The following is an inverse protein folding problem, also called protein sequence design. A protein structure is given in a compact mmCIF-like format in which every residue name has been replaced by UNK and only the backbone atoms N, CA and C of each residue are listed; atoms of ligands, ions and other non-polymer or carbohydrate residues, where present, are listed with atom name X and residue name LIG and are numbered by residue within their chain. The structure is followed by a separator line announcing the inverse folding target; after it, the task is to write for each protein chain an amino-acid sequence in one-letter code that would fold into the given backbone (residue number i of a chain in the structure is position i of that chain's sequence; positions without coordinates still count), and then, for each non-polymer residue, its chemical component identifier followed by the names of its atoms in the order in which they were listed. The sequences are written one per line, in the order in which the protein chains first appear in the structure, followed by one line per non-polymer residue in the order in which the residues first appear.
data_IF_341434177851
#
_entry.id   IF_341434177851
#
_cell.length_a   1.000
_cell.length_b   1.000
_cell.length_c   1.000
_cell.angle_alpha   90.00
_cell.angle_beta   90.00
_cell.angle_gamma   90.00
#
_symmetry.space_group_name_H-M   'P 1'
#
loop_
_entity.id
_entity.type
_entity.pdbx_description
1 polymer ?
#
# COMPACT_ATOMS: atom_id res chain seq x y z
N UNK A 1 15.85 -5.76 -17.81
CA UNK A 1 16.15 -4.08 -16.97
C UNK A 1 16.71 -3.65 -16.10
N UNK A 2 17.52 -2.35 -16.19
CA UNK A 2 18.20 -2.29 -14.99
C UNK A 2 17.18 -2.48 -13.57
N UNK A 3 17.94 -2.40 -12.73
CA UNK A 3 17.45 -2.43 -11.35
C UNK A 3 17.10 -0.80 -10.91
N UNK A 4 17.81 -0.17 -11.08
CA UNK A 4 17.19 1.40 -11.09
C UNK A 4 15.80 1.94 -11.91
N UNK A 5 15.74 1.15 -13.14
CA UNK A 5 14.29 1.86 -14.02
C UNK A 5 13.30 0.80 -13.07
N UNK A 6 13.74 -0.38 -13.04
CA UNK A 6 12.93 -1.62 -11.87
C UNK A 6 12.20 -0.67 -10.48
N UNK A 7 13.14 0.18 -10.43
CA UNK A 7 12.79 0.83 -9.02
C UNK A 7 11.78 2.11 -9.13
N UNK A 8 12.58 2.69 -10.13
CA UNK A 8 11.14 4.06 -10.93
C UNK A 8 9.61 3.16 -10.75
N UNK A 9 9.87 2.14 -11.47
CA UNK A 9 8.44 1.69 -11.76
C UNK A 9 7.85 1.37 -10.47
N UNK A 10 8.35 0.65 -9.32
CA UNK A 10 8.08 0.56 -8.27
C UNK A 10 7.29 1.32 -7.49
N UNK A 11 8.26 2.43 -7.34
CA UNK A 11 7.92 3.65 -6.34
C UNK A 11 6.80 4.21 -7.18
N UNK A 12 6.56 4.28 -8.29
CA UNK A 12 5.30 4.84 -8.88
C UNK A 12 4.19 3.90 -8.70
N UNK A 13 4.49 2.61 -8.42
CA UNK A 13 3.27 1.73 -8.08
C UNK A 13 3.00 1.27 -6.43
N UNK A 14 3.95 1.79 -5.79
CA UNK A 14 3.78 1.50 -4.46
C UNK A 14 2.87 2.75 -3.86
N UNK A 15 2.80 4.00 -4.43
CA UNK A 15 1.93 5.27 -4.01
C UNK A 15 0.08 4.50 -4.11
N UNK A 16 0.12 3.90 -5.15
CA UNK A 16 -1.45 3.59 -5.56
C UNK A 16 -1.98 2.75 -4.61
N UNK A 17 -2.95 3.08 -4.27
CA UNK A 17 -3.74 1.52 -2.87
C UNK A 17 -4.07 0.81 -3.91
N UNK A 18 -4.07 -0.71 -3.14
CA UNK A 18 -4.20 -2.08 -3.95
C UNK A 18 -2.72 -2.54 -4.88
N UNK A 19 -1.71 -1.83 -4.76
CA UNK A 19 -0.96 -2.56 -5.40
C UNK A 19 0.79 -2.69 -4.72
N UNK A 20 0.45 -3.62 -4.40
CA UNK A 20 1.61 -4.61 -3.01
C UNK A 20 3.30 -4.31 -3.99
N UNK A 21 4.12 -3.72 -3.28
CA UNK A 21 5.42 -4.02 -3.81
C UNK A 21 6.22 -5.28 -4.02
N UNK A 22 5.67 -6.29 -2.69
CA UNK A 22 5.96 -6.94 -3.11
C UNK A 22 5.27 -8.17 -4.26
N UNK A 23 4.46 -7.82 -4.44
CA UNK A 23 3.97 -7.97 -6.42
C UNK A 23 4.78 -8.09 -7.73
N UNK A 24 5.34 -6.65 -7.21
CA UNK A 24 6.12 -6.37 -8.67
C UNK A 24 7.68 -6.84 -7.92
N UNK A 25 7.83 -6.95 -7.30
CA UNK A 25 9.02 -7.78 -6.93
C UNK A 25 9.11 -9.29 -7.92
N UNK A 26 8.19 -9.93 -7.47
CA UNK A 26 7.66 -11.18 -7.72
C UNK A 26 7.62 -10.81 -8.94
N UNK A 27 6.73 -10.13 -9.80
CA UNK A 27 6.80 -10.01 -11.35
C UNK A 27 8.47 -9.32 -12.00
N UNK A 28 9.02 -8.48 -11.33
CA UNK A 28 10.71 -8.66 -11.79
C UNK A 28 11.40 -9.94 -11.47
N UNK A 29 10.73 -10.94 -10.51
CA UNK A 29 11.62 -12.01 -10.41
C UNK A 29 13.00 -11.86 -9.07
N UNK A 30 12.81 -10.53 -9.01
CA UNK A 30 13.87 -10.21 -7.41
C UNK A 30 13.44 -10.96 -6.51
N UNK A 31 12.25 -11.26 -6.13
CA UNK A 31 12.05 -11.13 -4.53
C UNK A 31 12.08 -12.43 -3.83
N UNK A 32 13.12 -13.48 -4.52
CA UNK A 32 13.51 -14.61 -3.21
C UNK A 32 14.79 -14.10 -3.18
N UNK A 33 15.73 -13.89 -3.91
CA UNK A 33 17.26 -13.10 -3.96
C UNK A 33 16.81 -11.90 -3.03
N UNK A 34 15.94 -11.29 -2.97
CA UNK A 34 16.32 -9.62 -2.21
C UNK A 34 15.99 -10.13 -0.68
N UNK A 35 14.78 -10.93 -0.38
CA UNK A 35 14.72 -11.77 1.09
C UNK A 35 16.13 -12.45 1.59
N UNK A 36 16.42 -13.26 0.79
CA UNK A 36 17.79 -13.85 0.89
C UNK A 36 18.56 -12.77 1.26
N UNK A 37 18.81 -11.66 0.40
CA UNK A 37 20.27 -10.78 0.31
C UNK A 37 19.45 -9.85 2.07
N UNK A 38 18.89 -9.44 2.18
CA UNK A 38 18.07 -9.02 3.36
C UNK A 38 18.37 -9.17 4.54
N UNK A 39 17.65 -10.93 4.49
CA UNK A 39 18.16 -11.54 5.98
C UNK A 39 19.76 -11.79 5.93
N UNK A 40 20.81 -11.37 5.58
CA UNK A 40 21.94 -11.39 5.49
C UNK A 40 22.31 -9.78 5.37
N UNK A 41 21.37 -9.17 5.10
CA UNK A 41 21.82 -7.74 5.49
C UNK A 41 22.79 -7.53 4.06
N UNK A 42 22.65 -8.04 3.49
CA UNK A 42 23.27 -6.85 1.85
C UNK A 42 22.26 -6.45 1.01
N UNK A 43 22.12 -5.67 1.10
CA UNK A 43 21.22 -4.16 1.03
C UNK A 43 22.19 -3.89 -0.31
N UNK A 44 23.57 -4.24 -0.95
CA UNK A 44 24.68 -3.61 -1.82
C UNK A 44 23.80 -3.58 -3.00
N UNK A 45 23.20 -5.17 -3.77
CA UNK A 45 22.97 -4.85 -5.15
C UNK A 45 21.95 -4.77 -5.21
N UNK A 46 20.62 -3.68 -4.15
CA UNK A 46 19.71 -3.24 -4.39
C UNK A 46 19.46 -1.99 -4.28
N UNK A 47 20.50 -1.51 -3.98
CA UNK A 47 20.77 0.25 -3.64
C UNK A 47 20.67 0.82 -5.26
N UNK A 48 20.56 0.50 -6.51
CA UNK A 48 20.08 0.92 -7.33
C UNK A 48 18.55 1.05 -7.32
N UNK A 49 18.16 -0.15 -6.99
CA UNK A 49 16.40 -0.21 -6.98
C UNK A 49 15.71 1.09 -6.05
N UNK A 50 16.14 0.65 -4.89
CA UNK A 50 16.04 1.77 -3.96
C UNK A 50 15.88 3.21 -4.46
N UNK A 51 17.20 3.52 -5.21
CA UNK A 51 17.02 4.97 -5.71
C UNK A 51 16.29 5.01 -6.49
N UNK A 52 16.55 4.12 -7.56
CA UNK A 52 15.03 4.35 -8.13
C UNK A 52 13.82 4.35 -7.76
N UNK A 53 13.63 3.70 -6.65
CA UNK A 53 11.95 3.43 -6.28
C UNK A 53 11.45 5.39 -5.32
N UNK A 54 12.65 5.55 -4.72
CA UNK A 54 12.71 7.13 -4.39
C UNK A 54 12.38 7.91 -5.14
N UNK A 55 13.00 8.03 -6.20
CA UNK A 55 12.63 8.92 -7.30
C UNK A 55 11.07 8.50 -8.23
N UNK A 56 10.75 7.60 -8.57
CA UNK A 56 9.52 6.80 -8.74
C UNK A 56 8.14 7.40 -7.19
N UNK A 57 8.70 7.33 -6.12
CA UNK A 57 7.74 8.33 -5.14
C UNK A 57 7.56 9.01 -4.89
N UNK A 58 8.61 10.17 -5.49
CA UNK A 58 8.71 11.81 -5.62
C UNK A 58 7.85 11.87 -6.78
N UNK A 59 7.80 11.33 -8.20
CA UNK A 59 7.22 11.83 -9.02
C UNK A 59 5.81 11.41 -9.20
N UNK A 60 5.73 10.20 -8.42
CA UNK A 60 4.12 10.08 -8.52
C UNK A 60 3.16 10.44 -7.46
N UNK A 61 4.31 10.47 -6.31
CA UNK A 61 3.66 11.32 -5.30
C UNK A 61 3.28 12.47 -5.47
N UNK A 62 4.01 14.00 -5.97
CA UNK A 62 3.92 15.29 -6.35
C UNK A 62 2.75 14.90 -7.42
N UNK A 63 2.94 14.10 -8.18
CA UNK A 63 1.83 14.13 -9.23
C UNK A 63 0.50 14.04 -8.61
N UNK A 64 -0.27 12.84 -7.66
CA UNK A 64 -0.69 12.91 -6.36
C UNK A 64 -1.32 13.72 -6.16
N UNK A 65 -0.08 14.34 -5.36
CA UNK A 65 -0.29 15.19 -4.58
C UNK A 65 -1.31 16.82 -5.22
N UNK A 66 -0.73 16.94 -6.66
CA UNK A 66 -1.39 18.09 -7.18
C UNK A 66 -2.87 17.49 -8.27
N UNK A 67 -3.06 16.03 -8.36
CA UNK A 67 -4.25 16.19 -8.73
C UNK A 67 -5.30 15.69 -7.75
N UNK A 68 -4.39 15.94 -6.27
CA UNK A 68 -5.86 15.89 -4.76
C UNK A 68 -6.14 17.48 -4.72
N UNK A 69 -4.99 18.18 -5.01
CA UNK A 69 -5.68 19.95 -5.07
C UNK A 69 -6.36 20.36 -5.75
N UNK A 70 -6.15 19.84 -7.24
CA UNK A 70 -6.77 20.38 -8.38
C UNK A 70 -8.62 19.14 -9.03
N UNK A 71 -8.21 18.40 -8.50
CA UNK A 71 -9.49 17.40 -8.90
C UNK A 71 -9.80 16.42 -7.65
N UNK A 72 -10.04 17.07 -6.26
CA UNK A 72 -10.20 16.47 -4.97
C UNK A 72 -11.00 14.76 -5.01
N UNK A 73 -11.98 15.18 -5.50
CA UNK A 73 -13.82 14.11 -6.02
C UNK A 73 -12.87 13.17 -6.59
N UNK A 74 -12.28 13.46 -7.81
CA UNK A 74 -11.72 12.87 -9.06
C UNK A 74 -10.68 11.70 -8.18
N UNK A 75 -10.52 12.27 -7.78
CA UNK A 75 -8.67 11.71 -7.21
C UNK A 75 -9.44 10.59 -5.96
N UNK A 76 -9.92 10.99 -4.90
CA UNK A 76 -10.81 10.67 -3.78
C UNK A 76 -11.08 8.90 -4.32
N UNK A 77 -12.27 9.14 -5.25
CA UNK A 77 -13.23 8.30 -5.76
C UNK A 77 -12.39 7.32 -6.66
N UNK A 78 -11.45 7.90 -7.36
CA UNK A 78 -10.25 6.38 -8.29
C UNK A 78 -9.42 5.58 -7.03
N UNK A 79 -8.85 6.44 -5.82
CA UNK A 79 -8.29 5.85 -5.00
C UNK A 79 -8.85 4.97 -4.29
N UNK A 80 -10.62 5.09 -3.91
CA UNK A 80 -11.39 4.18 -3.39
C UNK A 80 -11.45 3.01 -3.92
N UNK A 81 -11.99 3.07 -5.27
CA UNK A 81 -12.16 2.00 -6.16
C UNK A 81 -11.01 1.07 -6.00
N UNK A 82 -9.20 1.90 -6.57
CA UNK A 82 -8.18 1.05 -6.14
C UNK A 82 -8.10 0.48 -4.84
N UNK A 83 -8.78 1.16 -3.53
CA UNK A 83 -8.44 0.46 -2.41
C UNK A 83 -9.75 -0.43 -2.36
N UNK A 84 -10.97 -0.26 -2.48
CA UNK A 84 -11.60 -1.77 -2.52
C UNK A 84 -11.76 -3.10 -3.37
N UNK A 85 -11.09 -2.70 -4.58
CA UNK A 85 -10.46 -3.70 -5.52
C UNK A 85 -9.68 -4.27 -4.49
N UNK A 86 -8.77 -3.88 -3.27
CA UNK A 86 -7.56 -4.47 -2.83
C UNK A 86 -8.19 -5.60 -1.91
N UNK A 87 -9.09 -5.67 -1.41
CA UNK A 87 -9.58 -6.58 -0.58
C UNK A 87 -9.80 -7.96 -0.85
N UNK A 88 -9.96 -7.94 -2.58
CA UNK A 88 -9.67 -9.58 -3.38
C UNK A 88 -8.03 -9.87 -2.94
N UNK A 89 -7.04 -9.37 -3.14
CA UNK A 89 -5.53 -9.86 -2.69
C UNK A 89 -5.34 -10.26 -1.53
N UNK A 90 -5.88 -9.32 -0.74
CA UNK A 90 -5.82 -9.50 0.82
C UNK A 90 -6.42 -10.84 1.74
N UNK A 91 -7.76 -10.85 1.10
CA UNK A 91 -8.39 -12.34 0.98
C UNK A 91 -8.34 -13.66 0.47
N UNK A 92 -7.61 -13.34 -0.69
CA UNK A 92 -7.32 -14.76 -1.59
C UNK A 92 -6.60 -15.71 -1.17
N UNK A 93 -5.87 -15.61 0.12
CA UNK A 93 -4.91 -16.59 0.09
C UNK A 93 -6.11 -17.43 1.68
N UNK A 94 -7.31 -16.93 1.99
CA UNK A 94 -7.84 -17.39 2.98
C UNK A 94 -8.82 -18.76 2.09
N UNK A 95 -8.64 -19.76 2.94
CA UNK A 95 -9.59 -20.48 1.72
C UNK A 95 -11.16 -20.95 2.40
N UNK A 96 -11.78 -20.60 3.14
CA UNK A 96 -13.08 -20.41 3.86
C UNK A 96 -13.69 -19.07 4.96
N UNK A 97 -14.76 -18.90 4.72
CA UNK A 97 -15.23 -17.66 5.46
C UNK A 97 -15.75 -19.01 7.18
N UNK A 98 -15.22 -18.31 7.82
CA UNK A 98 -15.87 -18.57 9.55
C UNK A 98 -16.10 -17.39 10.30
N UNK A 99 -16.89 -17.99 11.42
CA UNK A 99 -17.28 -17.14 11.88
C UNK A 99 -16.60 -16.08 13.06
N UNK A 100 -15.09 -16.72 13.16
CA UNK A 100 -14.03 -15.51 13.63
C UNK A 100 -13.59 -14.93 12.47
N UNK A 101 -13.45 -15.36 11.59
CA UNK A 101 -12.88 -14.63 10.25
C UNK A 101 -14.46 -13.26 9.99
N UNK A 102 -15.43 -13.75 10.57
CA UNK A 102 -16.44 -12.43 10.28
C UNK A 102 -15.83 -11.89 11.45
N UNK A 103 -16.08 -11.77 12.84
CA UNK A 103 -15.91 -10.95 13.65
C UNK A 103 -14.64 -10.02 13.62
N UNK A 104 -13.84 -10.47 12.96
CA UNK A 104 -12.67 -9.84 12.72
C UNK A 104 -12.92 -8.88 12.03
N UNK A 105 -13.14 -9.48 10.71
CA UNK A 105 -13.98 -8.34 9.46
C UNK A 105 -14.81 -6.96 10.14
N UNK A 106 -15.97 -7.72 10.88
CA UNK A 106 -16.38 -6.39 11.63
C UNK A 106 -15.69 -5.50 12.58
N UNK A 107 -15.09 -6.09 13.67
CA UNK A 107 -14.31 -5.51 14.41
C UNK A 107 -13.16 -4.45 13.08
N UNK A 108 -12.34 -5.01 12.28
CA UNK A 108 -11.83 -4.20 11.37
C UNK A 108 -12.38 -3.13 10.23
N UNK A 109 -13.52 -3.43 10.47
CA UNK A 109 -14.49 -2.52 9.45
C UNK A 109 -14.79 -1.17 10.46
N UNK A 110 -15.27 -1.13 12.11
CA UNK A 110 -15.41 -0.70 12.80
C UNK A 110 -14.34 0.18 13.26
N UNK A 111 -13.58 -0.22 13.25
CA UNK A 111 -11.66 0.18 13.64
C UNK A 111 -11.37 1.16 12.18
N UNK A 112 -11.75 0.99 11.16
CA UNK A 112 -11.51 1.43 9.72
C UNK A 112 -12.19 2.82 9.83
N UNK A 113 -13.51 2.76 10.10
CA UNK A 113 -14.52 3.34 10.01
C UNK A 113 -14.20 4.61 10.69
N UNK A 114 -13.77 4.47 12.30
CA UNK A 114 -13.24 5.36 13.09
C UNK A 114 -12.18 6.14 12.59
N UNK A 115 -11.00 5.62 12.08
CA UNK A 115 -9.41 5.42 11.85
C UNK A 115 -9.64 6.23 10.66
N UNK A 116 -10.74 6.45 9.48
CA UNK A 116 -10.43 6.67 8.17
C UNK A 116 -10.50 8.24 8.32
N UNK A 117 -11.09 8.79 9.59
CA UNK A 117 -11.31 10.13 9.62
C UNK A 117 -11.95 11.07 9.03
N UNK A 118 -11.63 12.08 9.22
CA UNK A 118 -12.75 12.89 7.59
C UNK A 118 -12.25 12.57 6.10
N UNK A 119 -13.08 13.08 5.43
CA UNK A 119 -12.32 12.78 3.89
C UNK A 119 -11.25 13.73 3.55
N UNK A 120 -9.91 13.00 3.27
CA UNK A 120 -9.00 13.21 2.69
C UNK A 120 -8.98 14.88 1.57
N UNK A 121 -8.07 15.64 1.97
CA UNK A 121 -8.18 16.54 1.05
C UNK A 121 -9.57 17.92 1.54
N UNK A 122 -9.50 17.38 2.63
CA UNK A 122 -9.99 18.64 3.52
C UNK A 122 -9.36 19.60 4.24
N UNK A 123 -9.16 20.48 3.32
CA UNK A 123 -8.34 21.38 4.32
C UNK A 123 -9.09 22.06 5.41
N UNK A 124 -8.81 20.93 6.32
CA UNK A 124 -8.80 21.18 8.27
C UNK A 124 -7.35 22.13 8.10
N UNK A 125 -7.81 23.09 9.22
CA UNK A 125 -6.56 23.67 9.53
C UNK A 125 -5.52 22.48 9.80
N UNK A 126 -4.37 23.05 9.43
CA UNK A 126 -3.10 21.93 9.59
C UNK A 126 -2.86 21.77 11.20
N UNK A 127 -3.24 20.65 11.50
CA UNK A 127 -2.92 20.04 12.72
C UNK A 127 -1.76 19.50 12.31
N UNK A 128 -0.34 19.74 12.98
CA UNK A 128 0.98 19.11 13.07
C UNK A 128 0.75 17.57 13.58
N UNK A 129 1.19 16.95 12.17
CA UNK A 129 1.23 15.50 12.34
C UNK A 129 2.15 15.05 13.33
N UNK A 130 1.48 14.28 14.27
CA UNK A 130 2.19 13.51 15.04
C UNK A 130 3.45 13.17 14.42
N UNK A 131 4.59 12.78 14.87
CA UNK A 131 5.61 12.21 14.45
C UNK A 131 5.76 11.06 14.90
N UNK A 132 4.93 10.85 15.82
CA UNK A 132 4.85 9.15 16.80
C UNK A 132 3.80 8.68 15.63
N UNK A 133 2.94 8.56 15.07
CA UNK A 133 1.81 8.36 13.96
C UNK A 133 2.73 8.44 12.61
N UNK A 134 3.38 9.21 12.10
CA UNK A 134 4.48 9.41 11.28
C UNK A 134 5.14 8.24 11.09
N UNK A 135 5.83 7.67 11.94
CA UNK A 135 6.70 6.58 12.57
C UNK A 135 5.95 5.21 12.59
N UNK A 136 4.82 5.14 13.14
CA UNK A 136 4.40 4.02 13.52
C UNK A 136 3.62 3.66 11.91
N UNK A 137 3.09 4.88 11.10
CA UNK A 137 2.92 4.55 9.54
C UNK A 137 3.91 4.12 8.67
N UNK A 138 5.57 4.39 9.28
CA UNK A 138 6.45 4.00 7.98
C UNK A 138 6.45 2.24 8.57
N UNK A 139 6.31 1.93 9.92
CA UNK A 139 6.43 0.71 10.57
C UNK A 139 5.84 0.01 9.78
N UNK A 140 3.94 -0.08 9.78
CA UNK A 140 3.02 -0.82 9.96
C UNK A 140 3.33 -0.60 8.14
N UNK A 141 3.03 0.36 7.09
CA UNK A 141 3.16 0.16 6.14
C UNK A 141 4.34 -0.59 5.33
N UNK A 142 5.43 -0.50 5.52
CA UNK A 142 6.20 -0.77 4.64
C UNK A 142 6.45 -2.59 5.67
N UNK A 143 5.96 -2.81 6.92
CA UNK A 143 5.87 -4.27 7.57
C UNK A 143 4.25 -4.75 6.73
N UNK A 144 3.33 -4.31 6.70
CA UNK A 144 2.03 -4.82 5.80
C UNK A 144 2.85 -5.25 4.01
N UNK A 145 3.47 -4.21 3.38
CA UNK A 145 4.28 -4.11 2.38
C UNK A 145 5.15 -5.81 1.95
N UNK A 146 5.73 -6.00 2.74
CA UNK A 146 6.32 -7.11 2.64
C UNK A 146 5.53 -8.56 2.05
N UNK A 147 4.73 -8.36 2.80
CA UNK A 147 3.36 -9.67 2.70
C UNK A 147 2.47 -9.40 1.31
N UNK A 148 3.28 -10.50 0.64
CA UNK A 148 2.45 -10.33 -1.16
C UNK A 148 1.27 -10.75 -0.97
N UNK A 149 0.55 -9.16 -1.36
CA UNK A 149 -1.03 -8.87 -1.63
C UNK A 149 -1.54 -8.01 -0.13
N UNK A 150 -0.99 -7.40 0.34
CA UNK A 150 -1.01 -6.22 1.33
C UNK A 150 -0.46 -4.86 0.75
N UNK A 151 -1.32 -3.52 0.44
CA UNK A 151 -0.19 -2.67 -0.12
C UNK A 151 -0.32 -1.93 0.98
N UNK A 152 1.27 -1.33 0.95
CA UNK A 152 1.47 -0.32 2.33
C UNK A 152 0.53 0.58 2.39
N UNK A 153 0.41 1.58 0.88
CA UNK A 153 -0.63 2.58 0.81
C UNK A 153 -1.64 2.49 1.23
N UNK A 154 -2.36 1.25 1.01
CA UNK A 154 -3.83 1.23 1.85
C UNK A 154 -3.81 1.10 3.41
N UNK A 155 -2.28 0.94 4.14
CA UNK A 155 -1.98 0.61 5.69
C UNK A 155 -2.48 2.42 5.88
N UNK A 156 -1.44 3.12 5.00
CA UNK A 156 -1.48 4.93 5.07
C UNK A 156 -2.87 5.30 5.56
N UNK A 157 -3.58 4.95 3.93
CA UNK A 157 -5.43 5.27 4.15
C UNK A 157 -6.15 4.89 5.37
N UNK A 158 -5.45 3.95 6.22
CA UNK A 158 -6.29 2.91 7.15
C UNK A 158 -6.19 3.50 8.56
N UNK A 159 -4.55 4.33 8.56
CA UNK A 159 -4.34 5.63 9.36
C UNK A 159 -4.70 6.99 9.37
N UNK A 160 -4.77 7.15 7.99
CA UNK A 160 -5.50 8.37 7.92
C UNK A 160 -4.53 9.43 7.86
N UNK A 161 -3.29 9.03 7.48
CA UNK A 161 -2.15 9.81 7.22
C UNK A 161 -1.38 9.95 5.96
N UNK A 162 -2.39 9.79 4.68
CA UNK A 162 -2.00 9.16 3.26
C UNK A 162 -1.88 10.56 2.62
N UNK A 163 -2.84 11.56 2.77
CA UNK A 163 -2.78 13.23 2.21
C UNK A 163 -1.47 13.72 3.15
N UNK A 164 -1.17 13.50 4.12
CA UNK A 164 -0.17 14.00 5.21
C UNK A 164 1.48 13.41 4.35
N UNK A 165 1.38 12.53 4.22
CA UNK A 165 2.32 11.90 3.63
C UNK A 165 2.78 12.36 1.83
N UNK A 166 1.49 12.72 1.33
CA UNK A 166 1.69 13.18 -0.03
C UNK A 166 2.12 14.68 0.23
N UNK A 167 1.41 15.31 0.95
CA UNK A 167 1.78 16.64 1.22
C UNK A 167 3.03 17.14 1.66
N UNK A 168 3.66 16.27 2.72
CA UNK A 168 4.91 16.14 2.92
C UNK A 168 5.87 16.13 1.68
N UNK A 169 5.93 15.12 0.63
CA UNK A 169 6.34 14.85 -0.81
C UNK A 169 6.37 16.32 -1.85
N UNK A 170 4.87 16.85 -1.41
CA UNK A 170 4.79 18.12 -2.53
C UNK A 170 5.54 19.05 -1.93
N UNK A 171 5.44 19.54 -0.39
CA UNK A 171 6.24 20.56 0.18
C UNK A 171 7.69 20.35 0.25
N UNK A 172 8.27 18.82 0.19
CA UNK A 172 9.62 18.71 0.50
C UNK A 172 9.69 18.52 1.76
N UNK A 173 9.29 18.42 3.00
CA UNK A 173 9.03 18.57 4.39
C UNK A 173 9.94 17.25 4.97
N UNK A 174 11.37 17.55 4.76
CA UNK A 174 12.35 16.02 4.89
C UNK A 174 12.06 15.91 5.83
N UNK A 175 11.88 16.47 6.84
CA UNK A 175 12.27 16.01 8.24
C UNK A 175 10.80 15.03 8.71
N UNK A 176 9.78 15.49 8.11
CA UNK A 176 8.16 14.63 8.46
C UNK A 176 8.82 13.01 7.19
N UNK A 177 9.08 13.34 6.27
CA UNK A 177 9.49 12.08 5.52
C UNK A 177 11.04 11.25 5.65
N UNK A 178 11.80 11.71 6.46
CA UNK A 178 12.93 10.97 7.08
C UNK A 178 12.07 10.53 8.58
N UNK A 179 11.30 11.04 9.44
CA UNK A 179 10.62 9.97 10.12
C UNK A 179 10.05 8.80 9.94
N UNK A 180 9.30 9.17 8.50
CA UNK A 180 8.53 8.19 8.20
C UNK A 180 9.32 7.11 7.61
N UNK A 181 10.55 7.29 6.78
CA UNK A 181 11.64 6.91 6.49
C UNK A 181 12.16 5.48 7.48
N UNK A 182 12.53 6.26 8.73
CA UNK A 182 12.87 5.24 9.86
C UNK A 182 12.41 4.39 10.38
N UNK A 183 10.92 5.03 10.60
CA UNK A 183 9.87 3.68 10.46
C UNK A 183 9.60 3.06 9.48
N UNK A 184 9.84 2.98 8.37
CA UNK A 184 9.98 2.03 7.01
C UNK A 184 11.30 1.35 7.15
N UNK A 185 11.79 1.50 7.74
CA UNK A 185 13.31 0.81 7.89
C UNK A 185 13.16 0.15 8.96
N UNK A 186 12.65 0.25 10.29
CA UNK A 186 12.58 -0.32 10.96
C UNK A 186 11.59 -1.58 10.88
N UNK A 187 9.77 -1.18 10.33
CA UNK A 187 9.11 -1.79 9.71
C UNK A 187 9.65 -3.30 8.93
N UNK A 188 10.36 -3.08 8.04
CA UNK A 188 11.64 -4.24 6.88
C UNK A 188 11.88 -4.89 7.70
N UNK A 189 12.74 -4.69 9.01
CA UNK A 189 13.48 -5.55 9.91
C UNK A 189 12.43 -6.12 11.02
N UNK A 190 11.93 -5.56 11.23
CA UNK A 190 10.68 -6.00 12.32
C UNK A 190 9.77 -7.54 12.01
N UNK A 191 9.73 -7.60 10.23
CA UNK A 191 8.84 -8.57 9.40
C UNK A 191 10.01 -9.74 9.07
N UNK A 192 10.92 -9.60 9.42
CA UNK A 192 12.30 -10.88 9.41
C UNK A 192 11.73 -11.27 9.96
N UNK A 193 11.81 -11.39 10.96
CA UNK A 193 11.73 -12.15 12.70
C UNK A 193 10.27 -12.61 13.62
N UNK A 194 8.92 -11.50 13.22
CA UNK A 194 7.91 -11.52 13.86
C UNK A 194 6.73 -12.38 12.74
N UNK A 195 6.59 -12.04 11.78
CA UNK A 195 5.20 -12.26 10.96
C UNK A 195 5.59 -13.35 10.05
N UNK A 196 6.47 -13.53 9.97
CA UNK A 196 6.44 -15.33 9.43
C UNK A 196 5.90 -16.27 10.19
N UNK A 197 6.34 -16.27 12.03
CA UNK A 197 5.54 -17.30 12.63
C UNK A 197 4.21 -16.89 13.36
N UNK A 198 3.81 -15.48 13.34
CA UNK A 198 2.43 -15.08 13.27
C UNK A 198 1.84 -14.83 12.42
N UNK A 199 2.08 -14.54 11.28
CA UNK A 199 1.09 -14.51 10.28
C UNK A 199 0.94 -16.00 9.50
N UNK A 200 2.01 -16.97 9.25
CA UNK A 200 1.67 -18.05 8.82
C UNK A 200 0.92 -19.09 9.84
N UNK A 201 0.40 -19.35 10.96
CA UNK A 201 -0.76 -19.49 11.96
C UNK A 201 -1.69 -18.52 12.04
N UNK A 202 -1.99 -17.23 11.85
CA UNK A 202 -3.22 -16.28 12.15
C UNK A 202 -3.58 -15.71 10.90
N UNK A 203 -3.22 -15.84 9.86
CA UNK A 203 -3.38 -15.33 8.29
C UNK A 203 -4.95 -15.38 8.18
N UNK A 204 -5.69 -16.28 8.18
CA UNK A 204 -7.10 -15.80 7.41
C UNK A 204 -7.34 -14.66 8.16
N UNK A 205 -7.43 -15.22 10.04
CA UNK A 205 -7.85 -13.52 10.58
C UNK A 205 -7.18 -12.26 11.07
N UNK A 206 -5.60 -11.84 10.37
CA UNK A 206 -5.53 -11.33 9.35
C UNK A 206 -5.84 -10.31 8.63
N UNK A 207 -6.38 -11.43 7.57
CA UNK A 207 -6.59 -10.74 6.33
C UNK A 207 -7.66 -10.54 6.62
N UNK A 208 -9.06 -11.19 7.46
CA UNK A 208 -10.66 -10.43 7.50
C UNK A 208 -10.89 -9.23 8.40
N UNK A 209 -9.16 -9.29 9.32
CA UNK A 209 -8.83 -8.09 9.75
C UNK A 209 -8.96 -6.87 8.93
N UNK A 210 -7.78 -7.03 8.20
CA UNK A 210 -6.84 -6.27 7.12
C UNK A 210 -8.37 -5.57 5.97
N UNK A 211 -9.30 -6.72 5.37
CA UNK A 211 -10.09 -6.09 4.87
C UNK A 211 -10.87 -5.79 5.20
N UNK A 212 -11.33 -5.71 6.02
CA UNK A 212 -12.49 -4.79 7.53
C UNK A 212 -12.14 -3.52 7.24
N UNK A 213 -11.06 -3.16 8.03
CA UNK A 213 -10.17 -2.08 7.83
C UNK A 213 -10.21 -1.21 6.84
N UNK A 214 -9.47 -1.68 5.35
CA UNK A 214 -9.96 -0.94 4.50
C UNK A 214 -11.31 -0.83 3.79
N UNK A 215 -12.12 -1.49 3.91
CA UNK A 215 -13.72 -1.16 3.71
C UNK A 215 -14.09 -0.04 4.25
N UNK A 216 -14.23 -0.26 5.82
CA UNK A 216 -14.58 0.48 6.47
C UNK A 216 -13.65 2.22 6.53
N UNK A 217 -12.02 2.36 6.32
CA UNK A 217 -11.41 3.69 6.16
C UNK A 217 -11.91 3.98 4.82
N UNK A 218 -12.79 3.15 4.27
CA UNK A 218 -13.10 3.87 2.44
C UNK A 218 -14.00 4.75 2.40
N UNK A 219 -14.46 5.44 3.65
CA UNK A 219 -15.15 6.46 3.97
C UNK A 219 -14.18 8.06 4.15
N UNK A 220 -13.03 7.56 4.05
CA UNK A 220 -11.83 8.58 3.85
C UNK A 220 -11.79 9.22 2.24
N UNK A 221 -12.22 8.34 1.92
CA UNK A 221 -12.65 8.70 0.20
C UNK A 221 -13.55 9.07 -0.35
N UNK A 222 -14.64 9.53 0.20
CA UNK A 222 -16.08 9.81 0.04
C UNK A 222 -15.91 11.33 -0.64
N UNK A 223 -16.27 11.78 -2.20
CA UNK A 223 -16.55 12.49 -2.57
C UNK A 223 -17.34 13.52 -1.76
N UNK A 224 -17.48 14.87 -2.35
CA UNK A 224 -18.42 16.14 -1.77
C UNK A 224 -19.49 15.92 -2.56
N UNK A 225 -19.20 15.89 -3.87
CA UNK A 225 -20.16 16.31 -4.74
C UNK A 225 -20.49 14.85 -5.52
N UNK A 226 -21.76 14.18 -5.32
CA UNK A 226 -21.93 12.84 -5.98
C UNK A 226 -22.38 13.45 -7.83
N UNK A 227 -21.47 13.96 -8.71
CA UNK A 227 -21.60 13.34 -9.92
C UNK A 227 -22.13 12.04 -10.64
N UNK A 228 -22.54 12.27 -11.52
CA UNK A 228 -22.84 10.50 -12.10
C UNK A 228 -21.48 9.68 -12.56
N UNK A 229 -20.56 11.18 -13.47
CA UNK A 229 -19.28 10.63 -13.74
C UNK A 229 -17.96 10.09 -13.06
N UNK A 230 -18.26 10.16 -11.62
CA UNK A 230 -17.64 9.95 -10.49
C UNK A 230 -17.23 8.38 -10.28
N UNK A 231 -18.67 7.56 -10.45
CA UNK A 231 -18.91 6.58 -10.77
C UNK A 231 -17.72 5.70 -11.87
N UNK A 232 -17.85 5.99 -13.15
CA UNK A 232 -16.89 5.67 -14.04
C UNK A 232 -15.27 6.20 -13.44
N UNK A 233 -14.88 6.97 -13.06
CA UNK A 233 -13.78 6.94 -12.25
C UNK A 233 -13.05 5.98 -10.96
N UNK A 234 -14.21 5.82 -10.52
CA UNK A 234 -14.16 4.96 -9.52
C UNK A 234 -13.94 3.65 -10.20
N UNK A 235 -14.75 3.23 -11.15
CA UNK A 235 -14.66 1.69 -11.96
C UNK A 235 -13.17 1.55 -12.55
N UNK A 236 -13.05 3.14 -13.04
CA UNK A 236 -11.35 2.29 -13.85
C UNK A 236 -10.35 2.04 -12.59
N UNK A 237 -10.67 2.88 -11.33
CA UNK A 237 -9.29 2.83 -10.07
C UNK A 237 -9.12 1.30 -9.81
N UNK A 238 -11.06 1.18 -9.59
CA UNK A 238 -10.86 -0.51 -8.91
C UNK A 238 -10.37 -1.62 -10.37
N UNK A 239 -11.26 -1.52 -11.48
CA UNK A 239 -10.74 -2.59 -12.94
C UNK A 239 -9.09 -2.77 -12.76
N UNK A 240 -8.32 -1.38 -12.66
CA UNK A 240 -7.07 -1.12 -13.08
C UNK A 240 -6.15 -2.26 -11.55
N UNK A 241 -6.88 -2.28 -10.64
CA UNK A 241 -6.10 -3.08 -9.31
C UNK A 241 -6.84 -4.51 -9.30
N UNK A 242 -7.77 -4.26 -9.90
CA UNK A 242 -8.46 -6.11 -9.68
C UNK A 242 -7.60 -6.51 -11.23
N UNK A 243 -7.31 -6.02 -12.54
CA UNK A 243 -6.73 -7.14 -13.18
C UNK A 243 -4.83 -7.30 -12.84
N UNK A 244 -4.73 -6.10 -11.97
CA UNK A 244 -3.40 -6.33 -11.93
C UNK A 244 -3.14 -7.33 -10.50
N UNK A 245 -4.24 -7.33 -9.36
CA UNK A 245 -4.10 -8.54 -8.10
C UNK A 245 -5.30 -10.09 -9.31
N UNK A 246 -5.49 -10.10 -10.38
CA UNK A 246 -5.40 -11.19 -10.98
C UNK A 246 -3.82 -11.33 -11.44
N UNK A 247 -3.24 -11.05 -12.16
CA UNK A 247 -1.61 -11.44 -12.53
C UNK A 247 -0.63 -12.25 -11.44
N UNK A 248 -1.08 -11.54 -10.13
CA UNK A 248 -0.58 -12.22 -8.88
C UNK A 248 -0.92 -13.87 -8.81
N UNK A 249 -1.19 -14.75 -9.58
CA UNK A 249 -1.56 -16.23 -9.90
C UNK A 249 -0.53 -16.41 -10.63
N UNK A 250 0.63 -16.08 -11.56
CA UNK A 250 1.32 -16.90 -12.16
C UNK A 250 2.26 -17.55 -10.90
N UNK A 251 2.06 -19.24 -11.00
CA UNK A 251 3.25 -19.80 -9.87
C UNK A 251 4.40 -19.76 -9.97
N UNK A 252 5.70 -19.38 -9.25
CA UNK A 252 7.51 -19.16 -9.72
C UNK A 252 7.50 -19.60 -10.72
N UNK A 253 7.17 -20.92 -10.99
CA UNK A 253 7.39 -21.96 -12.16
C UNK A 253 7.19 -20.88 -13.39
N UNK A 254 6.20 -20.53 -13.49
CA UNK A 254 6.04 -20.30 -15.24
C UNK A 254 6.88 -18.93 -15.60
N UNK A 255 7.58 -18.04 -14.57
CA UNK A 255 7.96 -16.84 -15.12
C UNK A 255 9.58 -17.10 -15.54
N UNK A 256 10.26 -18.50 -15.11
CA UNK A 256 11.29 -18.84 -15.17
C UNK A 256 11.62 -19.50 -16.44
N UNK A 257 10.49 -20.08 -16.76
CA UNK A 257 10.35 -20.83 -18.33
C UNK A 257 10.31 -20.07 -19.72
N UNK A 258 9.91 -18.85 -19.03
CA UNK A 258 9.98 -17.64 -20.11
C UNK A 258 11.43 -16.92 -20.44
N UNK A 259 12.43 -16.51 -19.29
CA UNK A 259 13.83 -16.60 -20.27
C UNK A 259 14.77 -17.14 -20.64
N UNK A 260 13.98 -18.68 -20.58
CA UNK A 260 15.07 -19.76 -21.32
C UNK A 260 14.86 -20.08 -22.70
N UNK A 261 13.88 -19.07 -23.17
CA UNK A 261 13.39 -19.82 -24.93
C UNK A 261 13.69 -18.48 -25.70
#
# INVERSE_FOLDING_TARGET
MNLMIKGIILGCIIVLPGMSGGTVFLIFGIYENMLKDLAKLNIKPYLPLLAGSIIGIFISGMLFALFFESFRDETAVFLMGCLIASIRPVLKPCEKLNLQGILFFLGGLVIGYYMGGEPIGLMVEIEEISWILLMIGGILSSAAMIIPGIPGSSVLIVLGIYDSILYSIKELELFNLIIFGIGSIIGIFLLINILNNIYEKYRSVISYFFAGLILGSSRALLPYSFKPYILLIFAVGFILVWIWSGKQNAPADELQKKDEN
#
